data_IF_684197645676
#
_entry.id   IF_684197645676
#
_cell.length_a   1.000
_cell.length_b   1.000
_cell.length_c   1.000
_cell.angle_alpha   90.00
_cell.angle_beta   90.00
_cell.angle_gamma   90.00
#
_symmetry.space_group_name_H-M   'P 1'
#
loop_
_entity.id
_entity.type
_entity.pdbx_description
1 polymer ?
#
# COMPACT_ATOMS: atom_id res chain seq x y z
N UNK A 1 9.13 -3.78 -46.20
CA UNK A 1 8.60 -4.89 -45.93
C UNK A 1 7.09 -4.55 -44.55
N UNK A 2 6.64 -4.07 -45.36
CA UNK A 2 5.30 -3.72 -44.23
C UNK A 2 3.76 -3.79 -45.34
N UNK A 3 2.84 -4.17 -44.77
CA UNK A 3 1.21 -5.10 -45.63
C UNK A 3 1.25 -6.35 -45.69
N UNK A 4 1.65 -7.25 -44.59
CA UNK A 4 0.41 -8.46 -44.45
C UNK A 4 -0.16 -8.40 -43.45
N UNK A 5 -0.79 -7.59 -43.01
CA UNK A 5 -2.21 -7.45 -41.48
C UNK A 5 -3.00 -7.85 -42.76
N UNK A 6 -3.18 -8.79 -43.34
CA UNK A 6 -4.66 -9.06 -43.86
C UNK A 6 -5.65 -9.02 -43.56
N UNK A 7 -7.11 -8.76 -43.60
CA UNK A 7 -7.94 -8.39 -43.49
C UNK A 7 -8.30 -9.62 -42.78
N UNK A 8 -8.10 -9.88 -41.44
CA UNK A 8 -8.92 -10.28 -40.23
C UNK A 8 -11.03 -10.23 -40.74
N UNK A 9 -11.43 -11.04 -40.78
CA UNK A 9 -13.01 -10.94 -40.50
C UNK A 9 -13.71 -9.98 -39.64
N UNK A 10 -14.09 -8.99 -39.66
CA UNK A 10 -14.96 -8.73 -38.71
C UNK A 10 -14.98 -9.69 -37.43
N UNK A 11 -15.73 -10.63 -38.11
CA UNK A 11 -16.36 -11.65 -37.06
C UNK A 11 -15.44 -12.54 -36.09
N UNK A 12 -14.29 -12.68 -37.06
CA UNK A 12 -12.98 -13.26 -36.54
C UNK A 12 -12.18 -11.85 -35.23
N UNK A 13 -12.25 -10.83 -35.67
CA UNK A 13 -11.83 -10.30 -34.56
C UNK A 13 -12.97 -9.98 -33.17
N UNK A 14 -14.26 -10.23 -33.69
CA UNK A 14 -15.03 -10.12 -32.46
C UNK A 14 -15.00 -11.37 -32.06
N UNK A 15 -14.37 -12.72 -32.40
CA UNK A 15 -13.95 -13.91 -31.79
C UNK A 15 -13.09 -13.99 -31.32
N UNK A 16 -12.03 -13.24 -30.98
CA UNK A 16 -10.49 -12.92 -30.76
C UNK A 16 -10.60 -11.82 -29.67
N UNK A 17 -11.74 -11.09 -29.56
CA UNK A 17 -12.04 -10.08 -28.56
C UNK A 17 -12.83 -10.65 -27.40
N UNK A 18 -13.80 -11.87 -27.99
CA UNK A 18 -14.73 -12.42 -26.97
C UNK A 18 -13.58 -13.70 -25.90
N UNK A 19 -12.37 -13.92 -26.86
CA UNK A 19 -12.08 -14.85 -26.43
C UNK A 19 -11.18 -14.13 -25.17
N UNK A 20 -10.20 -12.90 -25.60
CA UNK A 20 -9.43 -12.25 -24.77
C UNK A 20 -10.36 -11.49 -23.51
N UNK A 21 -11.38 -11.22 -23.88
CA UNK A 21 -12.27 -10.98 -22.24
C UNK A 21 -12.49 -12.02 -21.38
N UNK A 22 -12.85 -13.35 -22.24
CA UNK A 22 -12.63 -14.22 -20.93
C UNK A 22 -11.67 -14.54 -20.52
N UNK A 23 -10.46 -14.51 -21.04
CA UNK A 23 -9.05 -14.75 -20.38
C UNK A 23 -8.84 -13.49 -19.10
N UNK A 24 -9.25 -12.16 -19.77
CA UNK A 24 -8.87 -11.10 -18.88
C UNK A 24 -9.92 -11.13 -17.33
N UNK A 25 -11.18 -11.73 -17.35
CA UNK A 25 -12.15 -12.11 -16.65
C UNK A 25 -11.32 -13.30 -14.96
N UNK A 26 -11.36 -14.15 -15.90
CA UNK A 26 -10.59 -15.08 -15.56
C UNK A 26 -9.00 -14.72 -15.00
N UNK A 27 -8.44 -14.13 -15.37
CA UNK A 27 -6.99 -13.63 -14.73
C UNK A 27 -7.22 -12.57 -13.86
N UNK A 28 -8.44 -11.47 -13.53
CA UNK A 28 -9.35 -11.27 -12.85
C UNK A 28 -9.73 -11.46 -11.31
N UNK A 29 -10.14 -12.74 -11.83
CA UNK A 29 -10.87 -13.68 -10.74
C UNK A 29 -9.71 -13.83 -9.66
N UNK A 30 -8.76 -14.88 -10.61
CA UNK A 30 -7.47 -15.61 -9.89
C UNK A 30 -6.87 -14.35 -8.98
N UNK A 31 -6.80 -13.02 -9.90
CA UNK A 31 -5.65 -11.70 -9.29
C UNK A 31 -6.55 -11.32 -7.76
N UNK A 32 -7.81 -11.28 -7.78
CA UNK A 32 -9.04 -11.19 -6.67
C UNK A 32 -8.24 -11.90 -5.57
N UNK A 33 -8.68 -13.26 -5.80
CA UNK A 33 -8.76 -14.43 -5.01
C UNK A 33 -7.11 -14.67 -3.79
N UNK A 34 -5.84 -13.74 -5.30
CA UNK A 34 -4.76 -13.76 -4.70
C UNK A 34 -4.44 -13.15 -3.86
N UNK A 35 -4.61 -11.93 -4.29
CA UNK A 35 -5.06 -10.55 -3.21
C UNK A 35 -6.01 -10.78 -2.16
N UNK A 36 -6.11 -11.12 -1.43
CA UNK A 36 -6.98 -11.96 -0.48
C UNK A 36 -6.66 -10.34 0.66
N UNK A 37 -7.77 -9.60 1.08
CA UNK A 37 -7.85 -8.78 2.43
C UNK A 37 -6.92 -9.21 3.50
N UNK A 38 -6.60 -10.30 3.78
CA UNK A 38 -5.29 -10.49 4.32
C UNK A 38 -3.57 -10.17 4.10
N UNK A 39 -3.73 -10.64 2.70
CA UNK A 39 -2.39 -10.11 2.87
C UNK A 39 -1.88 -8.68 2.18
N UNK A 40 -3.27 -7.95 1.90
CA UNK A 40 -3.05 -6.45 1.99
C UNK A 40 -2.57 -6.01 2.98
N UNK A 41 -3.60 -6.54 3.87
CA UNK A 41 -2.94 -5.93 5.88
C UNK A 41 -1.54 -6.26 5.86
N UNK A 42 -1.59 -8.02 5.60
CA UNK A 42 0.09 -8.29 6.56
C UNK A 42 1.12 -7.43 5.81
N UNK A 43 0.83 -6.99 4.14
CA UNK A 43 2.06 -6.32 3.32
C UNK A 43 1.56 -4.80 4.24
N UNK A 44 0.60 -4.24 4.05
CA UNK A 44 0.91 -3.02 4.74
C UNK A 44 1.27 -2.40 5.76
N UNK A 45 1.02 -3.53 7.26
CA UNK A 45 1.27 -4.03 8.33
C UNK A 45 3.16 -3.70 8.34
N UNK A 46 3.77 -4.88 7.29
CA UNK A 46 4.89 -5.09 7.22
C UNK A 46 5.68 -4.10 6.99
N UNK A 47 5.16 -3.43 5.63
CA UNK A 47 5.65 -2.31 5.66
C UNK A 47 6.19 -0.80 6.31
N UNK A 48 4.80 -0.83 6.74
CA UNK A 48 4.90 0.00 8.54
C UNK A 48 5.74 -0.49 9.45
N UNK A 49 6.00 -1.44 9.80
CA UNK A 49 6.97 -1.95 10.17
C UNK A 49 8.34 -1.81 9.89
N UNK A 50 8.58 -2.30 8.73
CA UNK A 50 9.87 -1.54 7.93
C UNK A 50 10.19 0.11 8.40
N UNK A 51 9.31 0.92 7.96
CA UNK A 51 9.77 2.02 8.38
C UNK A 51 9.37 2.63 9.27
N UNK A 52 9.22 1.44 10.42
CA UNK A 52 9.76 2.26 11.83
C UNK A 52 10.60 1.51 12.29
N UNK A 53 11.67 0.59 11.92
CA UNK A 53 12.37 0.20 12.14
C UNK A 53 13.53 1.02 11.30
N UNK A 54 13.76 1.39 10.08
CA UNK A 54 14.47 2.34 9.70
C UNK A 54 14.39 3.66 9.91
N UNK A 55 13.39 4.07 10.57
CA UNK A 55 12.84 5.52 11.40
C UNK A 55 14.02 5.15 13.00
N UNK A 56 13.77 4.28 13.55
CA UNK A 56 14.64 3.91 14.81
C UNK A 56 16.18 3.37 14.73
N UNK A 57 16.65 2.42 14.11
CA UNK A 57 17.79 2.00 13.25
C UNK A 57 18.21 2.21 12.10
N UNK A 58 19.59 2.63 11.94
CA UNK A 58 20.36 2.55 10.98
C UNK A 58 20.58 1.66 10.55
N UNK A 59 21.39 1.36 9.13
CA UNK A 59 21.92 0.53 7.99
C UNK A 59 22.76 -0.55 9.16
N UNK A 60 23.68 0.17 9.80
CA UNK A 60 24.50 -0.50 11.16
C UNK A 60 23.94 -1.27 12.19
N UNK A 61 22.46 -1.24 12.39
CA UNK A 61 22.00 -1.67 13.52
C UNK A 61 22.05 -0.60 14.78
N UNK A 62 22.89 0.63 14.74
CA UNK A 62 22.90 1.36 15.64
C UNK A 62 21.11 2.08 15.95
N UNK A 63 21.08 2.34 16.86
CA UNK A 63 19.94 3.22 17.66
C UNK A 63 20.33 4.65 17.18
N UNK A 64 19.05 5.03 16.02
CA UNK A 64 19.84 6.84 15.81
C UNK A 64 19.10 7.53 16.82
N UNK A 65 19.69 7.37 17.87
CA UNK A 65 19.21 8.17 19.59
C UNK A 65 18.60 9.71 18.94
N UNK A 66 19.46 10.03 18.70
CA UNK A 66 18.66 11.63 17.91
C UNK A 66 17.36 11.92 17.31
N UNK A 67 16.67 10.78 16.58
CA UNK A 67 16.19 11.00 15.78
C UNK A 67 15.40 9.88 16.44
N UNK A 68 15.35 9.35 17.39
CA UNK A 68 14.03 8.55 18.01
C UNK A 68 13.94 9.54 19.31
N UNK A 69 14.78 9.89 19.31
CA UNK A 69 14.47 11.24 20.89
C UNK A 69 13.81 12.25 20.71
N UNK A 70 14.14 12.81 19.24
CA UNK A 70 13.32 14.21 18.75
C UNK A 70 11.86 13.89 18.66
N UNK A 71 11.55 12.35 18.03
CA UNK A 71 10.13 11.73 17.45
C UNK A 71 9.19 11.75 18.89
N UNK A 72 10.19 10.70 19.57
CA UNK A 72 9.38 10.30 21.13
C UNK A 72 9.17 12.09 21.95
N UNK A 73 10.19 12.96 22.08
CA UNK A 73 9.95 14.16 22.70
C UNK A 73 8.68 14.84 22.23
N UNK A 74 8.81 15.48 20.58
CA UNK A 74 7.20 15.74 19.68
C UNK A 74 6.38 14.59 20.22
N UNK A 75 6.11 13.83 20.37
CA UNK A 75 5.05 12.96 20.45
C UNK A 75 4.36 13.21 22.11
N UNK A 76 5.36 12.80 22.96
CA UNK A 76 5.07 13.31 24.35
C UNK A 76 4.93 14.54 24.69
N UNK A 77 5.34 15.74 24.21
CA UNK A 77 4.71 17.10 24.07
C UNK A 77 3.60 17.52 23.81
N UNK A 78 3.31 16.98 22.40
CA UNK A 78 1.82 16.78 21.85
C UNK A 78 0.70 16.13 22.49
N UNK A 79 1.23 15.25 23.19
CA UNK A 79 0.32 14.63 24.06
C UNK A 79 -0.06 15.19 25.45
N UNK A 80 0.84 15.59 26.43
CA UNK A 80 0.71 16.47 27.23
C UNK A 80 -0.15 17.47 27.06
N UNK A 81 0.29 18.23 25.74
CA UNK A 81 -0.26 19.92 25.37
C UNK A 81 -1.96 18.86 24.94
N UNK A 82 -2.02 18.02 24.20
CA UNK A 82 -3.59 17.84 24.23
C UNK A 82 -4.39 17.48 25.30
N UNK A 83 -3.84 16.99 26.17
CA UNK A 83 -4.27 15.87 27.61
C UNK A 83 -4.82 17.42 28.42
N UNK A 84 -3.79 18.24 28.45
CA UNK A 84 -4.09 19.46 29.23
C UNK A 84 -5.12 20.37 28.14
N UNK A 85 -5.42 20.57 27.33
CA UNK A 85 -6.52 20.95 26.29
C UNK A 85 -7.77 20.33 26.62
N UNK A 86 -8.06 18.95 26.58
CA UNK A 86 -8.85 18.06 26.83
C UNK A 86 -9.10 18.41 28.65
N UNK A 87 -8.12 18.43 29.47
CA UNK A 87 -8.58 18.48 30.63
C UNK A 87 -9.68 19.80 31.28
N UNK A 88 -8.79 21.21 30.24
CA UNK A 88 -9.77 22.18 30.69
C UNK A 88 -10.75 22.50 30.07
N UNK A 89 -11.07 21.75 28.40
CA UNK A 89 -12.48 21.54 27.92
C UNK A 89 -13.48 21.13 28.62
N UNK A 90 -13.16 19.94 29.29
CA UNK A 90 -13.91 19.07 30.21
C UNK A 90 -14.32 19.39 31.75
N UNK A 91 -13.57 20.63 31.63
CA UNK A 91 -13.95 20.93 33.08
C UNK A 91 -14.48 22.18 33.40
N UNK A 92 -14.91 23.06 32.31
CA UNK A 92 -16.36 24.04 32.26
C UNK A 92 -17.48 23.19 31.98
#
# INVERSE_FOLDING_TARGET
MADTQSARSVREIEADLAATRTRMARTVDELAYRVSPQTLKANAIASLKTKANDAAFDEQGNVRLDRVATVLGGVAATAIVLGLLRRAFYKG
#
